data_IF_742812770083
#
_entry.id   IF_742812770083
#
_cell.length_a   1.000
_cell.length_b   1.000
_cell.length_c   1.000
_cell.angle_alpha   90.00
_cell.angle_beta   90.00
_cell.angle_gamma   90.00
#
_symmetry.space_group_name_H-M   'P 1'
#
loop_
_entity.id
_entity.type
_entity.pdbx_description
1 polymer ?
#
# COMPACT_ATOMS: atom_id res chain seq x y z
N UNK A 1 21.85 -11.95 -15.19
CA UNK A 1 21.92 -11.07 -13.68
C UNK A 1 21.51 -12.49 -13.13
N UNK A 2 21.43 -12.46 -11.40
CA UNK A 2 20.97 -12.82 -10.51
C UNK A 2 19.39 -12.79 -10.46
N UNK A 3 18.67 -14.16 -10.65
CA UNK A 3 16.99 -13.42 -10.51
C UNK A 3 16.41 -12.99 -8.87
N UNK A 4 16.28 -12.11 -8.63
CA UNK A 4 16.14 -11.38 -7.12
C UNK A 4 14.92 -11.75 -6.99
N UNK A 5 13.84 -12.85 -7.22
CA UNK A 5 12.60 -13.12 -7.36
C UNK A 5 12.80 -14.27 -6.99
N UNK A 6 12.09 -15.41 -5.64
CA UNK A 6 12.59 -16.49 -5.67
C UNK A 6 11.34 -16.53 -4.59
N UNK A 7 9.71 -17.10 -5.11
CA UNK A 7 8.80 -16.98 -3.63
C UNK A 7 7.80 -18.26 -3.83
N UNK A 8 7.96 -19.44 -2.92
CA UNK A 8 6.94 -20.63 -3.21
C UNK A 8 6.07 -20.79 -2.26
N UNK A 9 6.51 -20.77 -1.28
CA UNK A 9 5.34 -20.40 0.01
C UNK A 9 5.83 -19.17 0.69
N UNK A 10 4.61 -19.17 2.13
CA UNK A 10 5.06 -18.09 2.65
C UNK A 10 5.50 -18.20 4.19
N UNK A 11 6.31 -19.49 4.19
CA UNK A 11 7.26 -19.67 5.49
C UNK A 11 8.56 -20.22 5.31
N UNK A 12 9.12 -20.55 3.94
CA UNK A 12 10.44 -20.37 3.94
C UNK A 12 11.24 -19.21 4.23
N UNK A 13 13.20 -19.26 4.68
CA UNK A 13 13.18 -18.40 5.47
C UNK A 13 13.28 -17.16 4.34
N UNK A 14 12.45 -15.88 4.90
CA UNK A 14 12.86 -14.73 3.89
C UNK A 14 13.95 -14.09 3.62
N UNK A 15 14.63 -13.98 2.23
CA UNK A 15 15.71 -13.11 2.34
C UNK A 15 15.51 -11.16 1.90
N UNK A 16 14.15 -11.09 1.18
CA UNK A 16 13.91 -9.84 0.58
C UNK A 16 12.43 -9.61 0.67
N UNK A 17 12.41 -8.41 1.00
CA UNK A 17 10.44 -7.74 0.97
C UNK A 17 10.32 -6.77 0.38
N UNK A 18 9.37 -6.67 0.09
CA UNK A 18 8.97 -4.79 -0.40
C UNK A 18 7.87 -4.45 0.92
N UNK A 19 8.23 -3.71 1.58
CA UNK A 19 7.18 -2.57 2.60
C UNK A 19 6.36 -1.32 1.83
N UNK A 20 5.64 -1.23 2.19
CA UNK A 20 4.76 -0.27 1.76
C UNK A 20 4.90 1.24 2.30
N UNK A 21 4.01 1.77 2.09
CA UNK A 21 4.55 3.68 3.37
C UNK A 21 2.86 4.18 3.66
N UNK A 22 2.51 4.61 4.64
CA UNK A 22 1.45 4.74 5.01
C UNK A 22 1.42 6.05 4.41
N UNK A 23 2.54 6.90 3.64
CA UNK A 23 2.01 8.43 3.13
C UNK A 23 1.60 8.72 1.70
N UNK A 24 0.79 9.45 1.62
CA UNK A 24 -0.09 9.30 0.16
C UNK A 24 -1.38 8.37 0.22
N UNK A 25 -1.59 7.72 1.51
CA UNK A 25 -2.90 6.60 1.38
C UNK A 25 -4.17 7.69 2.04
N UNK A 26 -4.75 7.39 1.14
CA UNK A 26 -5.99 8.32 1.15
C UNK A 26 -7.15 7.39 1.29
N UNK A 27 -8.43 7.92 2.09
CA UNK A 27 -10.19 7.00 2.14
C UNK A 27 -10.50 7.38 0.73
N UNK A 28 -10.14 6.40 -0.50
CA UNK A 28 -11.31 6.50 -1.17
C UNK A 28 -12.58 6.97 -1.86
N UNK A 29 -12.46 7.78 -2.43
CA UNK A 29 -14.44 8.28 -2.69
C UNK A 29 -15.42 6.96 -3.20
N UNK A 30 -16.30 6.88 -2.40
CA UNK A 30 -17.03 5.85 -3.02
C UNK A 30 -17.74 5.42 -4.42
N UNK A 31 -17.33 4.54 -5.05
CA UNK A 31 -17.79 3.77 -5.93
C UNK A 31 -18.78 2.81 -5.74
N UNK A 32 -19.26 2.52 -6.96
CA UNK A 32 -20.90 1.49 -7.15
C UNK A 32 -20.92 0.14 -6.47
N UNK A 33 -18.88 -0.42 -6.18
CA UNK A 33 -19.09 -1.58 -5.67
C UNK A 33 -18.68 -1.28 -4.48
N UNK A 34 -18.27 -0.28 -4.16
CA UNK A 34 -17.30 0.05 -2.67
C UNK A 34 -17.51 1.39 -2.07
N UNK A 35 -17.73 1.32 -0.37
CA UNK A 35 -17.60 1.99 0.06
C UNK A 35 -16.86 2.32 1.88
N UNK A 36 -16.41 3.34 1.90
CA UNK A 36 -16.64 2.93 3.58
C UNK A 36 -17.85 3.67 4.43
N UNK A 37 -18.27 2.50 4.79
CA UNK A 37 -19.56 2.80 5.94
C UNK A 37 -18.96 2.39 7.35
N UNK A 38 -18.55 3.25 7.72
CA UNK A 38 -17.71 3.42 9.02
C UNK A 38 -18.26 4.61 9.99
N UNK A 39 -19.73 4.66 10.66
CA UNK A 39 -20.52 5.96 10.70
C UNK A 39 -19.75 5.89 12.35
N UNK A 40 -19.57 5.23 13.23
CA UNK A 40 -18.65 5.33 14.45
C UNK A 40 -16.91 4.73 14.24
N UNK A 41 -15.92 4.92 12.77
CA UNK A 41 -14.34 4.45 12.57
C UNK A 41 -14.06 5.69 12.54
N UNK A 42 -14.13 6.84 13.60
CA UNK A 42 -12.91 7.85 13.33
C UNK A 42 -12.81 9.22 12.03
N UNK A 43 -11.97 9.03 11.31
CA UNK A 43 -11.82 10.28 9.95
C UNK A 43 -11.38 9.26 8.87
N UNK A 44 -12.13 9.89 7.78
CA UNK A 44 -12.78 10.84 7.44
C UNK A 44 -14.51 10.34 7.96
N UNK A 45 -15.05 10.77 9.13
CA UNK A 45 -16.52 10.42 9.13
C UNK A 45 -16.92 11.26 8.17
N UNK A 46 -17.76 10.27 7.18
CA UNK A 46 -18.96 10.88 6.13
C UNK A 46 -18.17 11.51 4.69
N UNK A 47 -16.44 11.40 4.35
CA UNK A 47 -15.87 11.67 3.41
C UNK A 47 -14.76 10.86 2.77
N UNK A 48 -13.91 11.15 1.87
CA UNK A 48 -12.92 10.77 2.00
C UNK A 48 -11.66 11.37 1.43
N UNK A 49 -10.51 11.18 1.24
CA UNK A 49 -9.41 12.35 1.41
C UNK A 49 -8.35 11.00 2.53
N UNK A 50 -7.41 12.27 2.67
CA UNK A 50 -6.17 12.04 3.54
C UNK A 50 -6.00 11.41 4.85
N UNK A 51 -5.52 10.44 5.42
CA UNK A 51 -5.74 10.26 6.98
C UNK A 51 -4.80 11.44 7.46
N UNK A 52 -5.55 11.81 8.69
CA UNK A 52 -4.98 12.62 9.75
C UNK A 52 -3.33 12.66 9.81
N UNK A 53 -2.96 13.83 9.76
CA UNK A 53 -1.02 13.84 9.59
C UNK A 53 -0.41 12.91 10.55
N UNK A 54 -0.71 13.07 12.57
CA UNK A 54 -1.16 12.12 13.08
C UNK A 54 -0.84 11.07 12.92
N UNK A 55 -2.19 10.51 12.04
CA UNK A 55 -2.05 9.00 12.49
C UNK A 55 -1.21 8.34 11.01
N UNK A 56 -0.70 9.03 10.19
CA UNK A 56 0.28 8.75 9.19
C UNK A 56 1.41 8.88 9.96
N UNK A 57 1.72 9.72 11.16
CA UNK A 57 3.33 9.95 11.44
C UNK A 57 3.24 8.59 12.47
N UNK A 58 2.18 8.42 13.21
CA UNK A 58 2.09 7.03 14.07
C UNK A 58 2.18 5.81 13.31
N UNK A 59 1.71 5.48 11.89
CA UNK A 59 1.75 4.50 10.94
C UNK A 59 3.32 4.68 10.72
N UNK A 60 3.81 5.57 10.04
CA UNK A 60 5.74 5.30 9.82
C UNK A 60 6.71 5.09 11.02
N UNK A 61 5.95 5.64 12.02
CA UNK A 61 7.03 5.28 13.08
C UNK A 61 6.99 3.77 13.42
N UNK A 62 5.56 3.13 13.29
CA UNK A 62 5.29 1.54 13.44
C UNK A 62 5.76 0.82 12.18
N UNK A 63 5.78 1.59 11.06
CA UNK A 63 6.29 0.51 10.27
C UNK A 63 8.21 1.00 9.78
N UNK A 64 8.72 2.09 10.29
CA UNK A 64 10.31 2.17 10.37
C UNK A 64 10.99 1.34 11.32
N UNK A 65 10.10 0.90 12.32
CA UNK A 65 10.70 0.11 13.33
C UNK A 65 10.52 -1.15 13.24
N UNK A 66 9.22 -1.34 12.52
CA UNK A 66 9.67 -3.20 11.57
C UNK A 66 10.17 -3.35 10.35
N UNK A 67 10.32 -2.29 9.75
CA UNK A 67 11.78 -2.38 8.59
C UNK A 67 13.20 -2.80 9.52
N UNK A 68 13.17 -1.76 10.49
CA UNK A 68 14.76 -2.35 11.18
C UNK A 68 14.76 -3.60 12.14
N UNK A 69 13.40 -4.24 12.50
CA UNK A 69 13.55 -5.98 12.81
C UNK A 69 13.80 -6.82 11.60
N UNK A 70 13.58 -6.32 11.02
CA UNK A 70 13.50 -7.23 9.50
C UNK A 70 15.27 -6.95 9.12
N UNK A 71 15.60 -6.13 9.00
CA UNK A 71 16.76 -5.36 8.39
C UNK A 71 18.09 -6.06 9.81
N UNK A 72 18.02 -5.88 11.12
CA UNK A 72 18.29 -6.64 11.90
C UNK A 72 18.80 -8.32 12.14
N UNK A 73 17.58 -8.92 11.05
CA UNK A 73 17.63 -10.04 11.15
C UNK A 73 18.36 -10.66 9.89
N UNK A 74 18.86 -9.65 9.22
CA UNK A 74 19.28 -9.99 7.42
C UNK A 74 18.63 -10.12 6.23
N UNK A 75 17.02 -9.82 6.42
CA UNK A 75 16.34 -9.34 5.75
C UNK A 75 16.69 -7.78 4.41
N UNK A 76 16.85 -8.01 3.20
CA UNK A 76 16.75 -6.98 2.23
C UNK A 76 15.34 -6.53 2.38
N UNK A 77 15.22 -5.13 2.50
CA UNK A 77 13.94 -4.17 2.96
C UNK A 77 14.32 -3.46 1.49
N UNK A 78 13.16 -3.32 0.61
CA UNK A 78 12.67 -2.44 -0.60
C UNK A 78 11.74 -1.66 0.16
N UNK A 79 11.53 -0.74 0.23
CA UNK A 79 10.52 0.81 0.20
C UNK A 79 10.26 0.91 -0.42
N UNK A 80 8.47 1.10 -0.90
CA UNK A 80 7.92 1.39 -2.24
C UNK A 80 8.61 2.84 -2.38
N UNK A 81 8.56 3.71 -3.43
CA UNK A 81 8.75 5.32 -4.20
C UNK A 81 7.45 5.61 -3.96
N UNK A 82 6.78 6.39 -3.48
CA UNK A 82 5.74 7.16 -3.70
C UNK A 82 5.57 8.06 -5.09
N UNK A 83 4.26 7.44 -5.29
CA UNK A 83 4.51 8.59 -6.79
C UNK A 83 3.73 10.02 -6.21
N UNK A 84 4.20 11.00 -7.25
CA UNK A 84 3.24 12.43 -7.14
C UNK A 84 2.14 12.53 -6.84
N UNK A 85 1.37 11.89 -7.87
CA UNK A 85 0.10 11.49 -7.70
C UNK A 85 -0.70 11.03 -6.30
N UNK A 86 -0.17 10.02 -5.56
CA UNK A 86 -0.56 10.10 -4.32
C UNK A 86 -0.45 11.25 -3.39
N UNK A 87 -0.10 12.54 -3.62
CA UNK A 87 -0.03 13.46 -2.98
C UNK A 87 -0.80 14.23 -3.51
N UNK A 88 -1.02 14.32 -4.53
CA UNK A 88 -2.16 15.62 -4.85
C UNK A 88 -3.56 15.24 -4.98
N UNK A 89 -3.82 14.31 -4.54
CA UNK A 89 -5.31 13.38 -4.96
C UNK A 89 -6.19 14.06 -6.31
N UNK A 90 -5.43 13.77 -7.06
CA UNK A 90 -5.89 13.86 -8.59
C UNK A 90 -6.98 13.01 -8.47
N UNK A 91 -8.29 12.65 -9.57
CA UNK A 91 -9.14 12.07 -10.20
C UNK A 91 -8.57 11.09 -11.12
N UNK A 92 -8.74 9.82 -11.19
CA UNK A 92 -8.58 9.19 -11.87
C UNK A 92 -9.52 8.57 -13.00
N UNK A 93 -9.36 8.03 -13.96
CA UNK A 93 -10.58 7.81 -15.28
C UNK A 93 -10.16 7.33 -16.29
N UNK A 94 -10.72 6.59 -16.82
CA UNK A 94 -10.96 5.85 -18.19
C UNK A 94 -12.06 5.99 -18.82
N UNK A 95 -12.79 5.60 -20.10
CA UNK A 95 -13.80 6.23 -20.91
C UNK A 95 -15.11 5.87 -20.45
N UNK A 96 -14.85 4.68 -19.27
CA UNK A 96 -16.29 4.37 -18.65
C UNK A 96 -16.30 4.42 -17.21
N UNK A 97 -15.01 5.14 -16.36
CA UNK A 97 -15.63 5.67 -15.40
C UNK A 97 -14.55 6.82 -15.01
N UNK A 98 -15.09 7.21 -13.66
CA UNK A 98 -14.15 8.28 -12.92
C UNK A 98 -14.17 8.02 -11.18
N UNK A 99 -13.07 7.78 -11.10
CA UNK A 99 -12.48 7.68 -9.58
C UNK A 99 -12.25 9.37 -8.55
N UNK A 100 -12.61 9.89 -8.04
CA UNK A 100 -12.16 10.93 -7.39
C UNK A 100 -11.26 11.01 -6.76
N UNK A 101 -10.42 10.29 -6.39
CA UNK A 101 -8.87 10.07 -5.58
C UNK A 101 -8.62 8.81 -5.87
N UNK A 102 -7.43 8.77 -5.42
CA UNK A 102 -6.65 6.86 -5.36
C UNK A 102 -6.16 6.30 -4.17
N UNK A 103 -6.56 5.10 -3.72
CA UNK A 103 -5.97 5.04 -1.99
C UNK A 103 -5.00 5.10 -1.66
N UNK A 104 -4.14 4.05 -1.69
CA UNK A 104 -2.78 3.91 -1.05
C UNK A 104 -1.54 2.79 -1.78
N UNK A 105 -0.48 3.08 -1.19
CA UNK A 105 0.80 2.46 -1.44
C UNK A 105 1.19 1.40 -0.33
N UNK A 106 0.24 1.54 0.75
CA UNK A 106 0.81 0.68 1.94
C UNK A 106 0.85 -0.61 2.03
N UNK A 107 -0.28 -1.49 1.26
CA UNK A 107 -0.43 -2.56 1.20
C UNK A 107 -0.01 -2.97 -0.26
N UNK A 108 1.29 -4.05 -0.71
CA UNK A 108 1.80 -4.04 -1.44
C UNK A 108 1.39 -5.54 -1.95
N UNK A 109 0.89 -6.55 -1.05
CA UNK A 109 0.76 -7.81 -1.01
C UNK A 109 -1.22 -7.85 -1.74
N UNK A 110 -1.96 -6.44 -1.70
CA UNK A 110 -3.00 -6.10 -2.35
C UNK A 110 -3.04 -6.73 -3.94
N UNK A 111 -1.85 -6.00 -4.41
CA UNK A 111 -1.75 -6.17 -5.85
C UNK A 111 -0.84 -6.53 -6.39
N UNK A 112 0.20 -7.27 -6.02
CA UNK A 112 1.79 -8.25 -6.42
C UNK A 112 1.51 -9.65 -5.90
N UNK A 113 1.35 -10.74 -6.40
CA UNK A 113 1.83 -11.66 -5.94
C UNK A 113 3.11 -12.73 -6.69
N UNK A 114 4.21 -12.66 -5.71
CA UNK A 114 5.19 -13.49 -6.18
C UNK A 114 4.89 -15.09 -6.40
N UNK A 115 5.29 -15.76 -7.59
CA UNK A 115 5.43 -17.17 -7.33
C UNK A 115 6.43 -17.40 -8.18
N UNK A 116 7.06 -18.53 -7.92
CA UNK A 116 7.93 -18.91 -8.27
C UNK A 116 8.97 -17.71 -8.38
N UNK A 117 10.01 -17.50 -9.17
CA UNK A 117 10.32 -16.48 -10.35
C UNK A 117 9.53 -15.36 -10.63
N UNK A 118 8.65 -15.26 -10.51
CA UNK A 118 7.88 -13.97 -11.05
C UNK A 118 7.40 -13.03 -10.01
N UNK A 119 6.55 -11.93 -10.71
CA UNK A 119 5.68 -11.01 -9.35
C UNK A 119 4.52 -10.79 -10.80
N UNK A 120 3.54 -10.98 -10.24
CA UNK A 120 2.21 -10.77 -10.62
C UNK A 120 1.22 -9.95 -10.27
N UNK A 121 0.88 -8.58 -10.99
CA UNK A 121 0.22 -7.48 -11.23
C UNK A 121 -0.82 -7.60 -10.88
N UNK A 122 -1.78 -8.14 -9.57
CA UNK A 122 -3.28 -8.20 -9.82
C UNK A 122 -3.93 -7.57 -10.41
N UNK A 123 -5.47 -7.90 -11.28
CA UNK A 123 -6.46 -6.68 -11.83
C UNK A 123 -6.97 -6.00 -10.59
N UNK A 124 -7.00 -4.82 -10.33
CA UNK A 124 -7.70 -3.96 -9.34
C UNK A 124 -8.33 -3.03 -10.06
#
# INVERSE_FOLDING_TARGET
>A
MAKVVNCWNEWDPLKRVIVGRPEGTNIPSPEPAWWYDHPEGGFPLGSYGPFPQEMADKANEQMDNFVSVMEKRGIIVDRVEIHPAMHDRRAVSTPDWTQLNQHGINNTRDVFLPVGNEIMEATT
#
